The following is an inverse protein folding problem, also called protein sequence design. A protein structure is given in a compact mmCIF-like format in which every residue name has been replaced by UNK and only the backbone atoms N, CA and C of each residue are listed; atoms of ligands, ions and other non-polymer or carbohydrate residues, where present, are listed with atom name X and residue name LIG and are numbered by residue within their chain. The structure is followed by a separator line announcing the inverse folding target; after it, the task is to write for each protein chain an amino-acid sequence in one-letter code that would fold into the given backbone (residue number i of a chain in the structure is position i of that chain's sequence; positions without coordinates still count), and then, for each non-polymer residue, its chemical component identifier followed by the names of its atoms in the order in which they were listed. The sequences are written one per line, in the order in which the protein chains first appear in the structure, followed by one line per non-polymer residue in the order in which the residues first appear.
data_IF_790462178324
#
_entry.id   IF_790462178324
#
_cell.length_a   1.000
_cell.length_b   1.000
_cell.length_c   1.000
_cell.angle_alpha   90.00
_cell.angle_beta   90.00
_cell.angle_gamma   90.00
#
_symmetry.space_group_name_H-M   'P 1'
#
loop_
_entity.id
_entity.type
_entity.pdbx_description
1 polymer ?
#
# COMPACT_ATOMS: atom_id res chain seq x y z
N UNK A 1 -0.72 17.03 -3.94
CA UNK A 1 0.93 16.86 -3.85
C UNK A 1 0.92 15.17 -3.85
N UNK A 2 2.03 14.34 -4.26
CA UNK A 2 2.36 12.95 -4.06
C UNK A 2 3.27 12.48 -3.27
N UNK A 3 3.26 12.15 -2.68
CA UNK A 3 4.53 11.52 -2.02
C UNK A 3 5.05 10.24 -2.04
N UNK A 4 5.76 9.80 -3.10
CA UNK A 4 6.50 7.70 -3.34
C UNK A 4 8.07 8.31 -2.54
N UNK A 5 8.49 9.05 -2.07
CA UNK A 5 9.87 9.16 -1.14
C UNK A 5 9.56 8.19 -0.42
N UNK A 6 10.42 7.14 -0.15
CA UNK A 6 10.76 6.19 1.44
C UNK A 6 11.62 5.15 1.09
N UNK A 7 11.62 4.14 1.81
CA UNK A 7 12.38 3.34 1.68
C UNK A 7 11.49 2.22 1.32
N UNK A 8 11.38 1.38 0.35
CA UNK A 8 11.15 0.84 -0.32
C UNK A 8 10.56 -0.68 -0.22
N UNK A 9 11.45 -1.55 0.77
CA UNK A 9 11.36 -2.58 1.25
C UNK A 9 11.81 -3.18 3.22
N UNK A 10 12.24 -4.32 3.13
CA UNK A 10 12.19 -4.42 4.70
C UNK A 10 13.58 -3.86 4.80
N UNK A 11 13.85 -3.36 5.91
CA UNK A 11 15.12 -2.49 6.93
C UNK A 11 14.79 -2.65 8.25
N UNK A 12 16.35 -2.71 8.57
CA UNK A 12 16.43 -2.40 10.06
C UNK A 12 15.23 -1.20 10.86
N UNK A 13 14.25 -1.39 11.73
CA UNK A 13 13.90 -0.20 12.16
C UNK A 13 14.28 1.19 12.00
N UNK A 14 15.71 1.79 12.61
CA UNK A 14 15.60 2.83 12.56
C UNK A 14 15.91 3.47 11.24
N UNK A 15 15.83 2.42 10.22
CA UNK A 15 15.72 3.09 8.92
C UNK A 15 14.76 3.49 8.35
N UNK A 16 14.05 2.12 8.63
CA UNK A 16 12.21 3.04 8.28
C UNK A 16 12.07 4.14 9.44
N UNK A 17 11.90 4.24 10.19
CA UNK A 17 11.55 5.54 10.64
C UNK A 17 12.26 6.69 10.16
N UNK A 18 13.50 6.86 9.81
CA UNK A 18 13.88 7.98 9.38
C UNK A 18 13.84 8.07 7.82
N UNK A 19 13.45 7.06 7.53
CA UNK A 19 13.67 7.16 5.89
C UNK A 19 12.45 7.09 5.22
N UNK A 20 10.97 6.62 6.29
CA UNK A 20 9.54 6.48 5.73
C UNK A 20 8.93 7.48 6.54
N UNK A 21 9.07 7.53 8.32
CA UNK A 21 7.63 7.49 8.63
C UNK A 21 8.30 9.37 9.22
N UNK A 22 10.04 9.51 9.78
CA UNK A 22 10.02 10.93 9.45
C UNK A 22 9.98 11.72 8.49
N UNK A 23 10.21 11.38 7.04
CA UNK A 23 10.07 12.12 5.72
C UNK A 23 8.68 11.95 5.69
N UNK A 24 7.84 10.86 6.03
CA UNK A 24 6.34 11.43 5.55
C UNK A 24 5.62 12.52 6.63
N UNK A 25 6.42 12.61 8.26
CA UNK A 25 5.87 13.70 8.67
C UNK A 25 6.27 15.06 8.75
N UNK A 26 7.36 15.31 7.44
CA UNK A 26 7.97 16.59 6.75
C UNK A 26 7.04 16.78 5.95
N UNK A 27 7.03 15.96 5.10
CA UNK A 27 6.36 16.26 4.08
C UNK A 27 4.42 16.69 4.76
N UNK A 28 4.06 16.21 5.10
CA UNK A 28 2.37 16.40 5.93
C UNK A 28 2.71 17.63 6.70
N UNK A 29 3.31 18.15 7.30
CA UNK A 29 3.70 19.64 7.67
C UNK A 29 4.05 20.78 7.16
N UNK A 30 4.92 20.59 5.75
CA UNK A 30 5.55 21.50 4.64
C UNK A 30 4.05 21.19 4.03
N UNK A 31 3.29 20.54 3.72
CA UNK A 31 2.23 20.61 2.92
C UNK A 31 0.71 21.37 4.21
N UNK A 32 0.93 21.28 4.72
CA UNK A 32 -0.40 21.70 5.98
C UNK A 32 0.04 23.21 5.80
N UNK A 33 1.76 23.56 5.94
CA UNK A 33 2.48 25.48 5.99
C UNK A 33 2.11 25.76 4.95
N UNK A 34 1.87 25.12 3.51
CA UNK A 34 1.92 25.96 2.30
C UNK A 34 0.51 26.01 1.59
N UNK A 35 -0.33 25.40 2.52
CA UNK A 35 -1.75 25.47 2.05
C UNK A 35 -2.22 23.98 1.29
N UNK A 36 -1.30 22.95 1.02
CA UNK A 36 -1.54 22.12 0.56
C UNK A 36 -2.74 21.88 0.57
N UNK A 37 -4.06 21.71 -0.65
CA UNK A 37 -5.23 21.19 -0.32
C UNK A 37 -5.15 19.48 0.31
N UNK A 38 -4.37 18.85 -0.43
CA UNK A 38 -4.17 17.92 -0.79
C UNK A 38 -3.08 16.75 -0.80
N UNK A 39 -2.39 15.89 0.10
CA UNK A 39 -1.87 14.90 0.06
C UNK A 39 -2.07 13.47 -0.18
N UNK A 40 -1.36 12.42 -1.53
CA UNK A 40 -1.48 11.05 -1.73
C UNK A 40 -0.01 10.72 -1.23
N UNK A 41 -0.32 9.54 -0.31
CA UNK A 41 0.96 9.41 0.35
C UNK A 41 0.94 7.91 -0.27
N UNK A 42 1.88 7.30 -0.75
CA UNK A 42 2.44 6.03 -0.95
C UNK A 42 2.44 5.12 0.31
N UNK A 43 1.16 4.03 0.75
CA UNK A 43 0.87 3.76 1.59
C UNK A 43 1.83 1.60 1.00
N UNK A 44 1.51 0.54 1.42
CA UNK A 44 1.62 -0.37 1.22
C UNK A 44 0.65 -1.62 1.25
N UNK A 45 0.30 -2.16 0.21
CA UNK A 45 -0.02 -3.93 0.58
C UNK A 45 0.28 -4.27 1.85
N UNK A 46 1.63 -4.20 2.11
CA UNK A 46 2.58 -5.05 3.56
C UNK A 46 1.81 -4.61 4.82
N UNK A 47 0.72 -3.69 4.96
CA UNK A 47 0.37 -3.49 6.76
C UNK A 47 -0.74 -4.57 6.84
N UNK A 48 -1.26 -5.45 5.71
CA UNK A 48 -2.88 -6.14 5.63
C UNK A 48 -1.68 -7.78 5.65
N UNK A 49 -0.50 -8.29 5.17
CA UNK A 49 0.18 -9.23 4.83
C UNK A 49 0.11 -10.58 5.78
N UNK A 50 -0.14 -10.21 6.84
CA UNK A 50 0.03 -11.49 7.64
C UNK A 50 -2.06 -12.19 7.80
N UNK A 51 -2.55 -11.04 6.65
CA UNK A 51 -3.75 -11.98 6.43
C UNK A 51 -3.78 -13.12 6.13
N UNK A 52 -4.66 -14.19 6.05
CA UNK A 52 -5.12 -15.24 5.24
C UNK A 52 -5.02 -14.68 3.43
N UNK A 53 -5.28 -15.46 2.58
CA UNK A 53 -5.32 -15.56 1.39
C UNK A 53 -6.66 -15.95 1.21
N UNK A 54 -7.06 -17.06 2.04
CA UNK A 54 -9.34 -16.95 1.53
C UNK A 54 -9.83 -15.45 2.53
N UNK A 55 -9.44 -14.42 2.89
CA UNK A 55 -10.01 -13.56 3.34
C UNK A 55 -9.37 -12.51 2.58
N UNK A 56 -10.89 -12.08 1.92
CA UNK A 56 -11.35 -10.56 1.39
C UNK A 56 -11.00 -9.90 2.59
N UNK A 57 -9.83 -8.74 2.62
CA UNK A 57 -9.63 -7.49 3.08
C UNK A 57 -9.99 -6.23 2.41
N UNK A 58 -10.51 -5.49 3.44
CA UNK A 58 -10.79 -3.91 3.12
C UNK A 58 -10.17 -3.30 3.40
N UNK A 59 -10.23 -1.81 3.05
CA UNK A 59 -9.07 -0.80 3.36
C UNK A 59 -9.08 -0.20 5.19
N UNK A 60 -10.26 -0.26 5.39
CA UNK A 60 -11.00 0.12 6.77
C UNK A 60 -10.90 -1.39 7.58
N UNK A 61 -9.97 -2.25 7.12
CA UNK A 61 -9.49 -4.25 8.06
C UNK A 61 -8.05 -3.34 9.09
N UNK A 62 -7.96 -3.79 10.29
CA UNK A 62 -6.97 -2.99 11.25
C UNK A 62 -5.33 -3.88 10.38
N UNK A 63 -4.63 -3.65 10.54
CA UNK A 63 -3.35 -3.70 9.73
C UNK A 63 -3.14 -4.83 10.53
N UNK A 64 -2.63 -5.90 9.96
CA UNK A 64 -1.92 -6.91 10.21
C UNK A 64 -0.62 -7.45 9.27
N UNK A 65 0.33 -6.28 9.82
CA UNK A 65 1.50 -6.13 8.58
C UNK A 65 2.50 -7.55 8.98
N UNK A 66 2.98 -7.55 7.93
CA UNK A 66 3.85 -8.34 7.15
C UNK A 66 5.50 -8.40 7.59
N UNK A 67 5.76 -7.20 8.22
CA UNK A 67 7.27 -7.17 8.61
C UNK A 67 7.49 -5.76 8.89
N UNK A 68 8.76 -5.31 9.51
CA UNK A 68 8.86 -3.93 9.95
C UNK A 68 8.82 -2.59 8.85
N UNK A 69 8.55 -3.56 8.01
CA UNK A 69 8.26 -2.26 6.30
C UNK A 69 7.02 -2.05 6.70
N UNK A 70 5.69 -2.99 6.96
CA UNK A 70 4.66 -2.68 6.82
C UNK A 70 4.41 -2.14 8.52
N UNK A 71 5.16 -2.51 9.13
CA UNK A 71 4.66 -1.19 10.62
C UNK A 71 5.03 0.38 10.18
N UNK A 72 6.09 0.30 9.47
CA UNK A 72 6.79 1.86 9.18
C UNK A 72 5.32 2.37 8.20
N UNK A 73 4.66 1.70 7.01
CA UNK A 73 3.63 2.55 6.50
C UNK A 73 2.36 2.22 7.17
N UNK A 74 2.21 1.42 8.51
CA UNK A 74 0.97 1.90 9.24
C UNK A 74 1.54 2.80 10.22
N UNK A 75 2.43 3.32 10.49
CA UNK A 75 2.67 4.86 11.06
C UNK A 75 2.97 6.14 10.12
N UNK A 76 3.15 5.72 8.78
CA UNK A 76 2.37 6.72 7.71
C UNK A 76 1.35 7.27 7.83
N UNK A 77 0.54 6.16 7.40
CA UNK A 77 -1.30 6.40 7.65
C UNK A 77 -1.75 6.99 8.83
N UNK A 78 -1.39 6.41 9.94
CA UNK A 78 -1.72 6.99 11.44
C UNK A 78 -1.14 8.54 11.08
N UNK A 79 0.01 8.91 10.71
CA UNK A 79 0.48 10.43 10.30
C UNK A 79 -0.17 10.95 9.55
N UNK A 80 -1.22 10.72 8.85
CA UNK A 80 -1.89 11.01 7.53
C UNK A 80 -3.31 10.92 8.16
N UNK A 81 -3.79 10.33 8.93
CA UNK A 81 -5.14 10.32 9.83
C UNK A 81 -5.14 11.44 10.38
N UNK A 82 -3.88 11.47 11.06
CA UNK A 82 -3.38 12.50 12.12
C UNK A 82 -3.94 13.87 11.71
N UNK A 83 -3.28 13.98 10.46
CA UNK A 83 -3.60 15.54 9.85
C UNK A 83 -4.87 15.50 8.80
N UNK A 84 -5.41 14.79 8.81
CA UNK A 84 -6.64 15.23 7.94
C UNK A 84 -7.81 15.39 9.50
N UNK A 85 -7.35 14.66 10.38
CA UNK A 85 -8.44 14.98 11.33
C UNK A 85 -8.22 16.00 12.34
N UNK A 86 -7.08 16.38 12.55
CA UNK A 86 -6.35 17.57 13.62
C UNK A 86 -6.70 18.58 12.62
N UNK A 87 -5.72 18.98 11.51
CA UNK A 87 -5.28 19.86 10.97
C UNK A 87 -6.14 20.22 9.43
N UNK A 88 -7.23 19.55 9.18
CA UNK A 88 -8.24 19.31 8.00
C UNK A 88 -7.75 19.21 6.78
N UNK A 89 -6.32 18.54 6.29
CA UNK A 89 -5.58 17.93 5.03
C UNK A 89 -5.89 17.23 4.82
N UNK A 90 -6.68 16.88 3.78
CA UNK A 90 -7.21 16.17 2.71
C UNK A 90 -5.75 14.67 2.52
N UNK A 91 -6.03 13.83 2.77
CA UNK A 91 -5.02 12.88 2.76
C UNK A 91 -5.61 11.42 2.01
N UNK A 92 -4.66 10.95 1.21
CA UNK A 92 -5.28 10.18 0.75
C UNK A 92 -4.20 8.77 0.60
N UNK A 93 -4.69 7.53 1.18
CA UNK A 93 -3.39 6.49 0.75
C UNK A 93 -3.49 5.49 0.15
N UNK A 94 -2.29 5.38 -0.73
CA UNK A 94 -2.67 4.02 -1.72
C UNK A 94 -1.75 3.30 -1.18
N UNK A 95 -2.22 2.09 -0.97
CA UNK A 95 -1.33 0.81 -0.44
C UNK A 95 -1.52 -0.03 -1.76
N UNK A 96 0.10 0.10 -2.48
CA UNK A 96 -0.04 -0.22 -3.49
C UNK A 96 0.27 -1.86 -3.63
N UNK A 97 -0.31 -2.44 -4.49
CA UNK A 97 0.47 -3.98 -4.86
C UNK A 97 1.26 -4.47 -5.18
N UNK A 98 1.53 -5.46 -5.96
CA UNK A 98 2.90 -5.39 -6.86
C UNK A 98 2.74 -4.67 -7.98
N UNK A 99 3.39 -3.40 -8.10
CA UNK A 99 4.23 -2.96 -9.45
C UNK A 99 5.06 -3.59 -10.25
N UNK A 100 4.48 -3.99 -11.21
CA UNK A 100 5.39 -4.93 -11.74
C UNK A 100 5.38 -3.97 -13.47
N UNK A 101 6.10 -4.65 -14.16
CA UNK A 101 5.65 -4.49 -16.17
C UNK A 101 5.07 -5.87 -16.36
N UNK A 102 5.12 -6.93 -16.00
CA UNK A 102 4.23 -8.08 -16.12
C UNK A 102 4.37 -9.21 -14.81
N UNK A 103 3.04 -9.57 -14.76
CA UNK A 103 3.16 -10.44 -13.52
C UNK A 103 4.36 -11.93 -13.70
N UNK A 104 5.15 -12.07 -12.75
CA UNK A 104 6.22 -13.22 -12.84
C UNK A 104 6.54 -14.33 -11.78
N UNK A 105 5.85 -14.06 -10.58
CA UNK A 105 5.56 -14.78 -9.12
C UNK A 105 4.61 -15.37 -9.29
N UNK A 106 4.04 -16.32 -8.56
CA UNK A 106 2.52 -17.04 -7.71
C UNK A 106 1.89 -16.30 -7.31
N UNK A 107 2.20 -14.91 -6.49
CA UNK A 107 1.56 -13.94 -5.61
C UNK A 107 0.63 -12.79 -6.66
N UNK A 108 1.68 -12.37 -7.71
CA UNK A 108 1.26 -12.14 -8.58
C UNK A 108 -0.06 -11.67 -9.12
N UNK A 109 -0.34 -12.96 -9.61
CA UNK A 109 -1.95 -13.57 -9.52
C UNK A 109 -3.15 -12.76 -8.74
N UNK A 110 -2.91 -12.59 -7.47
CA UNK A 110 -3.57 -11.88 -6.91
C UNK A 110 -3.32 -10.38 -6.47
N UNK A 111 -1.75 -10.02 -6.46
CA UNK A 111 -1.38 -8.89 -5.97
C UNK A 111 -1.02 -7.59 -7.18
N UNK A 112 -0.89 -7.69 -8.96
CA UNK A 112 0.19 -7.42 -9.56
C UNK A 112 -0.43 -6.11 -9.55
N UNK A 113 0.08 -4.81 -10.04
CA UNK A 113 -0.64 -3.63 -10.43
C UNK A 113 0.52 -3.40 -11.44
N UNK A 114 -0.27 -3.44 -12.96
CA UNK A 114 0.13 -2.64 -14.10
C UNK A 114 0.53 -1.11 -14.15
N UNK A 115 1.60 -0.59 -14.38
CA UNK A 115 1.84 0.46 -14.47
C UNK A 115 1.01 1.43 -15.41
N UNK A 116 0.11 1.18 -16.04
CA UNK A 116 -1.25 1.66 -16.28
C UNK A 116 -2.15 2.09 -15.14
N UNK A 117 -2.84 0.80 -14.57
CA UNK A 117 -3.86 0.41 -13.58
C UNK A 117 -3.02 1.35 -12.15
N UNK A 118 -1.55 1.97 -12.05
CA UNK A 118 -0.97 2.37 -11.01
C UNK A 118 -1.04 4.01 -11.37
N UNK A 119 -1.25 4.39 -12.72
CA UNK A 119 -1.32 5.80 -13.06
C UNK A 119 -2.57 5.58 -12.65
N UNK A 120 -3.66 5.42 -13.14
CA UNK A 120 -5.46 5.43 -12.95
C UNK A 120 -5.61 5.64 -11.57
N UNK A 121 -5.22 4.87 -10.43
CA UNK A 121 -5.16 4.67 -9.14
C UNK A 121 -4.52 6.11 -8.76
N UNK A 122 -3.34 6.37 -8.76
CA UNK A 122 -2.75 7.72 -8.16
C UNK A 122 -3.50 9.03 -8.71
N UNK A 123 -3.90 8.75 -10.08
CA UNK A 123 -5.21 10.27 -10.90
C UNK A 123 -6.65 10.11 -9.85
N UNK A 124 -6.97 9.17 -10.09
CA UNK A 124 -7.98 8.85 -9.35
C UNK A 124 -7.72 9.63 -7.38
N UNK A 125 -7.04 8.91 -6.76
CA UNK A 125 -6.36 9.30 -5.60
C UNK A 125 -6.33 11.04 -5.61
N UNK A 126 -5.91 11.79 -6.93
CA UNK A 126 -5.07 12.80 -7.02
C UNK A 126 -6.59 13.83 -6.96
N UNK A 127 -7.52 13.45 -8.02
CA UNK A 127 -8.76 14.05 -8.52
C UNK A 127 -9.63 13.57 -7.91
N UNK A 128 -10.35 12.71 -7.57
CA UNK A 128 -11.54 12.55 -7.13
C UNK A 128 -11.96 13.10 -6.09
N UNK A 129 -13.47 13.49 -5.77
CA UNK A 129 -13.68 14.00 -4.51
C UNK A 129 -14.09 13.39 -3.52
N UNK A 130 -13.16 13.94 -2.52
CA UNK A 130 -12.87 13.32 -1.31
C UNK A 130 -12.77 14.15 -0.15
N UNK A 131 -13.39 13.63 1.28
CA UNK A 131 -13.18 14.76 2.06
C UNK A 131 -12.55 13.88 3.50
N UNK A 132 -11.28 14.75 4.06
CA UNK A 132 -10.57 14.15 5.54
C UNK A 132 -9.34 13.39 4.78
N UNK A 133 -9.71 11.96 5.26
CA UNK A 133 -8.91 10.42 5.47
C UNK A 133 -9.48 9.52 4.62
N UNK A 134 -8.90 8.92 3.18
CA UNK A 134 -9.04 7.59 2.59
C UNK A 134 -8.01 6.56 2.34
N UNK A 135 -8.29 5.65 2.01
CA UNK A 135 -7.32 4.50 2.19
C UNK A 135 -7.92 3.43 0.84
N UNK A 136 -7.33 3.45 -0.10
CA UNK A 136 -7.61 2.19 -1.56
C UNK A 136 -6.39 1.41 -1.78
N UNK A 137 -6.55 0.45 -1.75
CA UNK A 137 -5.74 -0.77 -2.43
C UNK A 137 -5.32 -0.13 -4.31
N UNK A 138 -4.29 -0.25 -4.59
CA UNK A 138 -4.03 -0.26 -5.87
C UNK A 138 -3.52 -1.42 -6.37
N UNK A 139 -4.82 -2.25 -7.17
CA UNK A 139 -3.98 -3.64 -7.57
C UNK A 139 -5.06 -3.83 -9.04
N UNK A 140 -4.58 -4.30 -9.92
CA UNK A 140 -4.99 -4.68 -11.39
C UNK A 140 -6.63 -5.26 -11.05
N UNK A 141 -6.84 -5.54 -12.16
CA UNK A 141 -8.45 -6.76 -12.37
C UNK A 141 -8.22 -7.84 -11.93
N UNK A 142 -7.01 -8.45 -11.24
CA UNK A 142 -7.10 -9.77 -11.33
C UNK A 142 -7.95 -10.70 -10.43
N UNK A 143 -8.25 -11.79 -11.32
CA UNK A 143 -9.46 -12.79 -10.78
C UNK A 143 -8.92 -13.08 -9.38
N UNK A 144 -7.95 -13.77 -8.45
CA UNK A 144 -7.46 -13.95 -7.71
C UNK A 144 -7.27 -12.84 -6.67
N UNK A 145 -7.81 -11.54 -6.50
CA UNK A 145 -7.21 -10.78 -5.80
C UNK A 145 -8.05 -10.78 -4.55
N UNK A 146 -7.51 -10.56 -3.27
CA UNK A 146 -8.05 -11.36 -2.00
C UNK A 146 -8.02 -9.28 -1.04
N UNK A 147 -8.15 -7.87 -1.79
CA UNK A 147 -8.54 -6.94 -1.60
C UNK A 147 -10.02 -6.50 -2.55
N UNK A 148 -10.50 -5.59 -1.63
CA UNK A 148 -11.75 -5.14 -2.19
C UNK A 148 -11.19 -3.98 -2.27
N UNK A 149 -11.73 -3.07 -3.70
CA UNK A 149 -10.99 -2.01 -4.39
C UNK A 149 -12.13 -0.79 -3.62
N UNK A 150 -11.72 0.91 -3.86
CA UNK A 150 -12.37 1.65 -3.69
C UNK A 150 -11.94 2.62 -4.05
N UNK A 151 -12.75 3.91 -3.99
CA UNK A 151 -12.44 5.10 -5.25
C UNK A 151 -13.01 4.88 -6.62
N UNK A 152 -12.93 5.98 -7.51
CA UNK A 152 -13.64 6.09 -8.40
C UNK A 152 -12.84 5.56 -9.89
N UNK A 153 -11.56 4.87 -9.97
CA UNK A 153 -11.14 4.15 -10.90
C UNK A 153 -11.37 2.59 -10.50
N UNK A 154 -11.49 2.07 -11.89
CA UNK A 154 -11.62 0.80 -12.19
C UNK A 154 -10.68 0.10 -13.11
N UNK A 155 -9.90 -0.89 -12.42
CA UNK A 155 -8.74 -1.31 -13.31
C UNK A 155 -8.92 -1.84 -14.49
N UNK A 156 -7.82 -2.04 -15.35
CA UNK A 156 -8.50 -2.67 -16.78
C UNK A 156 -7.30 -4.09 -17.15
N UNK A 157 -6.60 -3.59 -16.34
CA UNK A 157 -5.37 -5.02 -16.59
C UNK A 157 -5.35 -6.19 -15.78
N UNK A 158 -5.21 -7.64 -16.00
CA UNK A 158 -5.42 -8.51 -15.30
C UNK A 158 -4.36 -9.15 -15.32
N UNK A 159 -3.88 -10.20 -13.92
CA UNK A 159 -2.78 -10.94 -14.30
C UNK A 159 -3.14 -12.78 -14.73
N UNK A 160 -3.22 -12.65 -15.90
CA UNK A 160 -4.26 -13.64 -16.96
C UNK A 160 -2.70 -14.80 -17.45
N UNK A 161 -2.19 -14.22 -17.81
CA UNK A 161 -0.76 -14.73 -18.45
C UNK A 161 -0.43 -15.91 -18.00
N UNK A 162 0.06 -16.33 -15.88
CA UNK A 162 0.38 -17.29 -15.53
C UNK A 162 -0.55 -18.65 -15.78
N UNK A 163 0.23 -19.58 -15.69
CA UNK A 163 -0.33 -20.92 -15.66
C UNK A 163 -0.95 -21.06 -13.87
N UNK A 164 -2.24 -21.50 -14.24
CA UNK A 164 -3.08 -21.79 -12.69
C UNK A 164 -2.38 -22.58 -11.88
N UNK A 165 -1.75 -23.26 -11.95
CA UNK A 165 -0.96 -24.37 -10.95
C UNK A 165 0.12 -23.62 -10.23
N UNK A 166 0.20 -22.80 -10.62
CA UNK A 166 1.29 -21.80 -9.89
C UNK A 166 0.77 -21.00 -8.39
N UNK A 167 -0.52 -21.04 -8.46
CA UNK A 167 -0.70 -20.25 -7.06
C UNK A 167 -0.81 -20.63 -6.19
N UNK A 168 -0.41 -20.02 -5.29
CA UNK A 168 -0.55 -20.83 -3.86
C UNK A 168 -1.74 -20.39 -2.98
N UNK A 169 -2.69 -21.22 -2.74
CA UNK A 169 -3.91 -21.16 -2.56
C UNK A 169 -4.53 -20.50 -0.89
N UNK A 170 -3.09 -21.05 0.14
CA UNK A 170 -3.09 -20.99 1.57
C UNK A 170 -1.75 -20.04 1.95
N UNK A 171 -2.03 -19.80 3.19
CA UNK A 171 -0.99 -19.08 3.71
C UNK A 171 -1.36 -17.78 4.21
N UNK A 172 -0.05 -16.93 4.63
CA UNK A 172 -0.38 -15.18 4.13
C UNK A 172 -0.81 -14.72 3.03
N UNK A 173 -1.19 -13.66 2.92
CA UNK A 173 -1.36 -12.44 1.60
C UNK A 173 0.04 -12.08 1.20
N UNK A 174 0.57 -11.89 2.39
CA UNK A 174 2.13 -11.17 1.98
C UNK A 174 3.39 -12.16 1.73
N UNK A 175 2.97 -13.86 1.55
CA UNK A 175 3.39 -14.80 0.45
C UNK A 175 5.03 -14.81 1.87
N UNK A 176 6.25 -15.08 1.14
CA UNK A 176 7.27 -15.29 1.92
C UNK A 176 7.68 -14.09 2.64
N UNK A 177 7.19 -12.99 2.12
CA UNK A 177 7.49 -11.72 3.08
C UNK A 177 7.56 -11.59 4.47
N UNK A 178 6.58 -12.50 4.90
CA UNK A 178 5.40 -12.69 6.04
C UNK A 178 6.23 -13.51 6.73
N UNK A 179 7.26 -14.27 6.54
CA UNK A 179 7.76 -15.34 6.90
C UNK A 179 8.57 -14.54 7.87
N UNK A 180 8.87 -15.38 9.44
CA UNK A 180 9.91 -15.02 10.37
C UNK A 180 11.42 -14.90 9.56
N UNK A 181 11.76 -15.41 8.79
CA UNK A 181 13.24 -15.47 8.19
C UNK A 181 13.31 -14.42 7.42
N UNK A 182 12.13 -13.53 6.86
CA UNK A 182 12.36 -12.58 5.94
C UNK A 182 12.74 -11.27 6.65
N UNK A 183 12.14 -11.25 7.92
CA UNK A 183 12.35 -10.03 8.66
C UNK A 183 13.03 -10.01 9.68
N UNK A 184 13.80 -11.39 9.90
CA UNK A 184 14.86 -11.59 11.17
C UNK A 184 16.33 -11.22 10.29
N UNK A 185 16.50 -10.97 9.10
CA UNK A 185 17.58 -10.70 8.90
C UNK A 185 17.98 -8.93 9.14
N UNK A 186 16.64 -8.39 9.50
CA UNK A 186 16.79 -6.64 9.69
C UNK A 186 17.17 -6.74 11.50
N UNK A 187 16.78 -7.40 12.43
CA UNK A 187 16.48 -7.18 13.53
C UNK A 187 18.42 -7.39 14.37
N UNK A 188 19.05 -7.23 13.51
CA UNK A 188 20.72 -7.78 13.72
C UNK A 188 21.48 -6.17 13.85
#
# INVERSE_FOLDING_TARGET
MVHLAGVADEAPLDTLLRGSVLVAHHVLEASGRAGVRRVVLASSNRLTGCYPISETVSPDAPPRPDGLYGVSKVAVEALGRLYADKFGLEVVCVRIGSLEHEPFESRHLATWLSPRDCQGFFLDALTSPQAGFSVMYAVSANPRRFWSLAGGYEPVDAADGLAEDFFREDGPQGGDYASPEYTLRHLM
#
